data_IF_986044611686
#
_entry.id   IF_986044611686
#
_cell.length_a   1.000
_cell.length_b   1.000
_cell.length_c   1.000
_cell.angle_alpha   90.00
_cell.angle_beta   90.00
_cell.angle_gamma   90.00
#
_symmetry.space_group_name_H-M   'P 1'
#
loop_
_entity.id
_entity.type
_entity.pdbx_description
1 polymer ?
#
# COMPACT_ATOMS: atom_id res chain seq x y z
N UNK A 1 29.64 -31.51 54.88
CA UNK A 1 28.81 -30.31 55.17
C UNK A 1 29.58 -28.95 54.58
N UNK A 2 29.16 -27.90 53.74
CA UNK A 2 29.40 -26.89 53.57
C UNK A 2 30.86 -26.28 52.83
N UNK A 3 30.49 -25.89 51.37
CA UNK A 3 30.72 -24.96 50.79
C UNK A 3 31.70 -24.77 49.60
N UNK A 4 30.35 -25.03 48.48
CA UNK A 4 30.57 -24.84 47.07
C UNK A 4 29.08 -23.43 46.89
N UNK A 5 29.54 -22.44 47.01
CA UNK A 5 28.47 -21.56 46.69
C UNK A 5 29.46 -20.14 46.63
N UNK A 6 30.34 -19.91 45.64
CA UNK A 6 30.60 -18.81 44.92
C UNK A 6 31.12 -18.63 43.86
N UNK A 7 30.21 -18.98 42.90
CA UNK A 7 30.68 -18.20 41.30
C UNK A 7 29.70 -18.34 40.42
N UNK A 8 28.24 -17.75 40.66
CA UNK A 8 27.32 -18.02 39.57
C UNK A 8 26.61 -16.61 39.85
N UNK A 9 27.00 -15.45 39.84
CA UNK A 9 26.16 -14.04 39.84
C UNK A 9 26.82 -13.22 39.36
N UNK A 10 27.91 -13.42 38.37
CA UNK A 10 28.08 -12.20 37.45
C UNK A 10 28.02 -12.13 35.74
N UNK A 11 27.24 -13.10 35.34
CA UNK A 11 26.56 -13.30 33.89
C UNK A 11 25.13 -12.64 33.42
N UNK A 12 24.78 -12.33 34.53
CA UNK A 12 23.34 -12.31 34.70
C UNK A 12 22.64 -10.60 34.80
N UNK A 13 23.62 -9.62 34.82
CA UNK A 13 23.19 -8.46 34.64
C UNK A 13 23.91 -7.51 33.76
N UNK A 14 24.48 -7.77 32.41
CA UNK A 14 24.27 -6.90 31.37
C UNK A 14 23.49 -7.26 30.32
N UNK A 15 22.74 -6.65 29.61
CA UNK A 15 21.21 -6.79 28.44
C UNK A 15 20.22 -6.68 28.72
N UNK A 16 19.68 -6.17 29.44
CA UNK A 16 18.18 -5.32 29.69
C UNK A 16 18.57 -4.12 29.39
N UNK A 17 18.81 -3.52 28.34
CA UNK A 17 18.34 -2.04 28.12
C UNK A 17 18.43 -1.30 26.59
N UNK A 18 17.90 -2.72 25.55
CA UNK A 18 17.77 -2.62 24.50
C UNK A 18 16.47 -2.49 24.06
N UNK A 19 14.92 -1.66 24.06
CA UNK A 19 13.62 -2.08 23.83
C UNK A 19 12.98 -1.17 24.53
N UNK A 20 13.17 0.65 24.41
CA UNK A 20 12.26 1.06 24.34
C UNK A 20 12.07 2.14 23.36
N UNK A 21 13.04 2.54 22.35
CA UNK A 21 12.81 3.57 21.24
C UNK A 21 12.55 2.33 19.88
N UNK A 22 12.48 0.91 20.58
CA UNK A 22 11.64 0.38 18.85
C UNK A 22 9.53 0.00 19.41
N UNK A 23 9.43 0.00 20.12
CA UNK A 23 7.86 0.42 20.62
C UNK A 23 7.41 1.62 20.35
N UNK A 24 8.30 2.71 20.57
CA UNK A 24 8.16 4.40 20.16
C UNK A 24 7.79 4.25 18.54
N UNK A 25 8.56 3.66 17.63
CA UNK A 25 8.08 3.83 15.77
C UNK A 25 6.90 2.68 15.78
N UNK A 26 6.65 1.62 16.32
CA UNK A 26 5.29 0.81 16.19
C UNK A 26 4.23 1.37 16.45
N UNK A 27 4.24 2.20 17.99
CA UNK A 27 3.12 2.95 17.96
C UNK A 27 3.03 4.14 17.65
N UNK A 28 3.81 5.18 16.33
CA UNK A 28 3.87 5.54 15.92
C UNK A 28 3.73 5.52 14.27
N UNK A 29 3.82 4.44 13.89
CA UNK A 29 3.28 3.18 12.49
C UNK A 29 1.40 3.67 13.24
N UNK A 30 0.88 2.74 14.18
CA UNK A 30 -0.10 2.09 14.83
C UNK A 30 -0.62 3.72 14.76
N UNK A 31 -0.50 4.65 14.83
CA UNK A 31 -1.41 5.82 15.17
C UNK A 31 -1.60 6.65 13.71
N UNK A 32 -0.39 6.38 12.89
CA UNK A 32 -0.47 7.11 11.15
C UNK A 32 -1.38 6.01 10.59
N UNK A 33 -1.63 4.81 10.88
CA UNK A 33 -2.44 4.09 9.96
C UNK A 33 -3.78 3.85 10.26
N UNK A 34 -3.91 4.43 11.87
CA UNK A 34 -5.19 4.30 12.32
C UNK A 34 -6.20 5.46 12.63
N UNK A 35 -5.45 6.29 11.14
CA UNK A 35 -6.71 7.55 11.44
C UNK A 35 -6.52 7.72 9.68
N UNK A 36 -6.58 7.16 8.79
CA UNK A 36 -6.84 7.16 7.49
C UNK A 36 -8.09 6.21 7.22
N UNK A 37 -8.98 6.25 7.46
CA UNK A 37 -10.34 5.72 5.89
C UNK A 37 -10.10 6.48 4.92
N UNK A 38 -10.22 5.88 3.74
CA UNK A 38 -9.59 6.70 2.49
C UNK A 38 -8.03 6.36 2.04
N UNK A 39 -7.61 5.19 1.91
CA UNK A 39 -6.37 5.49 0.89
C UNK A 39 -6.58 4.41 0.34
N UNK A 40 -7.79 4.34 -1.25
CA UNK A 40 -7.43 3.22 -2.28
C UNK A 40 -7.57 4.06 -3.34
N UNK A 41 -6.31 4.52 -3.31
CA UNK A 41 -5.90 5.80 -4.82
C UNK A 41 -4.62 5.52 -5.36
N UNK A 42 -3.86 4.00 -5.15
CA UNK A 42 -2.73 4.25 -6.35
C UNK A 42 -3.21 3.29 -7.11
N UNK A 43 -2.51 3.45 -8.49
CA UNK A 43 -2.77 2.81 -9.48
C UNK A 43 -1.98 1.40 -9.43
N UNK A 44 -2.91 0.55 -9.78
CA UNK A 44 -3.23 -1.22 -9.93
C UNK A 44 -2.34 -0.69 -11.48
N UNK A 45 -1.00 -0.97 -11.63
CA UNK A 45 0.10 -0.66 -12.68
C UNK A 45 1.31 -1.36 -12.82
N UNK A 46 0.96 -2.76 -12.22
CA UNK A 46 2.26 -3.74 -11.93
C UNK A 46 1.30 -5.37 -12.51
N UNK A 47 0.86 -5.21 -13.85
CA UNK A 47 0.62 -6.52 -14.27
C UNK A 47 1.23 -6.80 -15.19
N UNK A 48 2.55 -7.30 -15.16
CA UNK A 48 3.61 -7.60 -16.12
C UNK A 48 2.48 -8.58 -17.56
N UNK A 49 2.41 -8.20 -18.17
CA UNK A 49 2.57 -8.77 -19.89
C UNK A 49 3.65 -9.67 -20.08
N UNK A 50 4.46 -10.56 -20.13
CA UNK A 50 5.69 -10.69 -20.63
C UNK A 50 5.44 -11.73 -21.40
N UNK A 51 5.19 -11.35 -22.39
CA UNK A 51 5.56 -12.43 -23.85
C UNK A 51 6.81 -13.45 -23.96
N UNK A 52 6.55 -14.21 -24.49
CA UNK A 52 7.21 -15.20 -24.74
C UNK A 52 8.56 -15.03 -25.84
N UNK A 53 9.52 -14.27 -25.51
CA UNK A 53 10.53 -14.27 -26.42
C UNK A 53 11.73 -14.52 -25.71
N UNK A 54 12.05 -15.98 -25.84
CA UNK A 54 13.49 -16.52 -25.42
C UNK A 54 14.66 -16.01 -26.71
N UNK A 55 15.88 -14.89 -25.87
CA UNK A 55 16.81 -14.56 -25.83
C UNK A 55 17.31 -13.86 -25.60
N UNK A 56 18.70 -13.80 -24.67
CA UNK A 56 19.45 -13.04 -24.22
C UNK A 56 18.76 -12.32 -22.60
N UNK A 57 18.68 -12.88 -21.56
CA UNK A 57 18.35 -12.42 -20.43
C UNK A 57 19.47 -12.12 -19.22
N UNK A 58 20.95 -12.38 -19.43
CA UNK A 58 21.09 -11.96 -18.27
C UNK A 58 21.95 -10.55 -17.90
N UNK A 59 21.75 -9.73 -19.38
CA UNK A 59 22.06 -8.22 -19.20
C UNK A 59 20.80 -7.34 -18.92
N UNK A 60 19.81 -8.23 -19.41
CA UNK A 60 18.17 -7.38 -18.72
C UNK A 60 18.04 -7.27 -17.20
N UNK A 61 18.05 -8.07 -16.74
CA UNK A 61 17.69 -8.62 -14.99
C UNK A 61 18.71 -7.49 -14.67
N UNK A 62 19.75 -7.44 -14.77
CA UNK A 62 20.91 -6.49 -14.36
C UNK A 62 20.53 -5.16 -14.22
N UNK A 63 20.21 -4.57 -15.26
CA UNK A 63 19.33 -3.43 -15.86
C UNK A 63 18.50 -3.26 -15.02
N UNK A 64 17.37 -3.95 -14.93
CA UNK A 64 16.54 -4.08 -14.49
C UNK A 64 16.42 -3.89 -12.58
N UNK A 65 17.67 -4.55 -12.36
CA UNK A 65 17.83 -4.68 -11.03
C UNK A 65 18.60 -3.05 -10.72
N UNK A 66 19.12 -2.87 -11.48
CA UNK A 66 20.01 -1.45 -11.68
C UNK A 66 19.23 -0.26 -11.39
N UNK A 67 18.20 -0.48 -12.02
CA UNK A 67 17.40 0.41 -11.98
C UNK A 67 16.14 0.51 -10.77
N UNK A 68 15.89 -0.29 -10.40
CA UNK A 68 15.52 -0.66 -9.37
C UNK A 68 16.10 -0.06 -8.19
N UNK A 69 17.34 -0.33 -7.76
CA UNK A 69 18.12 -0.21 -6.71
C UNK A 69 18.52 1.85 -7.25
N UNK A 70 18.45 2.21 -8.16
CA UNK A 70 18.30 3.90 -8.26
C UNK A 70 17.01 4.32 -7.87
N UNK A 71 15.85 3.97 -8.11
CA UNK A 71 14.55 4.01 -7.50
C UNK A 71 14.68 4.11 -6.05
N UNK A 72 15.45 3.15 -5.19
CA UNK A 72 15.26 2.85 -3.99
C UNK A 72 16.38 4.10 -3.78
N UNK A 73 17.45 4.69 -4.28
CA UNK A 73 17.95 5.80 -3.63
C UNK A 73 17.46 6.91 -3.68
N UNK A 74 16.83 6.89 -4.95
CA UNK A 74 16.34 8.60 -4.81
C UNK A 74 14.97 8.63 -4.05
N UNK A 75 14.23 7.26 -3.45
CA UNK A 75 13.30 7.40 -2.71
C UNK A 75 13.95 7.98 -1.35
N UNK A 76 14.89 7.37 -0.76
CA UNK A 76 15.45 7.19 0.51
C UNK A 76 15.99 8.73 0.19
N UNK A 77 16.70 9.23 -0.50
CA UNK A 77 16.94 11.02 -0.64
C UNK A 77 15.58 11.96 -0.44
N UNK A 78 14.75 11.51 -1.00
CA UNK A 78 13.47 12.21 -0.74
C UNK A 78 12.96 12.45 0.37
N UNK A 79 13.02 10.70 1.11
CA UNK A 79 12.55 10.92 2.40
C UNK A 79 13.63 11.81 3.25
N UNK A 80 14.69 11.54 3.21
CA UNK A 80 15.47 12.65 4.03
C UNK A 80 15.06 14.38 3.84
N UNK A 81 15.05 14.58 2.73
CA UNK A 81 14.37 16.09 2.20
C UNK A 81 13.04 16.21 2.88
N UNK A 82 12.04 15.20 2.97
CA UNK A 82 10.64 15.65 3.90
C UNK A 82 11.14 15.56 5.17
N UNK A 83 11.71 14.85 5.57
CA UNK A 83 11.87 15.11 7.27
C UNK A 83 13.21 16.52 7.78
N UNK A 84 13.80 16.95 6.59
CA UNK A 84 14.34 18.22 7.10
C UNK A 84 13.40 19.06 6.70
N UNK A 85 12.62 19.44 5.78
CA UNK A 85 11.68 20.00 5.61
C UNK A 85 10.51 20.05 6.78
N UNK A 86 9.63 18.94 7.41
CA UNK A 86 9.34 18.72 8.49
C UNK A 86 9.48 19.06 9.46
N UNK A 87 11.57 19.52 9.85
CA UNK A 87 11.99 20.17 11.24
C UNK A 87 12.05 21.81 10.58
N UNK A 88 12.37 21.95 9.63
CA UNK A 88 12.03 23.47 9.19
C UNK A 88 10.63 24.20 9.66
N UNK A 89 10.08 22.90 9.21
CA UNK A 89 8.33 23.85 8.96
C UNK A 89 7.45 23.91 11.15
N UNK A 90 8.54 22.85 11.54
CA UNK A 90 8.65 22.71 13.16
C UNK A 90 9.13 24.07 13.48
N UNK A 91 10.70 24.18 13.30
CA UNK A 91 10.75 25.19 13.87
C UNK A 91 11.00 26.37 13.46
N UNK A 92 10.23 26.74 12.04
CA UNK A 92 9.52 28.01 12.20
C UNK A 92 8.16 28.35 12.36
N UNK A 93 7.23 27.41 12.71
CA UNK A 93 6.03 27.27 13.99
C UNK A 93 6.22 27.51 15.43
N UNK A 94 7.63 27.57 15.80
CA UNK A 94 8.54 27.58 17.03
C UNK A 94 8.76 29.12 17.29
N UNK A 95 9.06 29.68 15.89
CA UNK A 95 9.84 31.12 16.00
C UNK A 95 8.66 32.17 16.09
N UNK A 96 8.02 31.99 15.02
CA UNK A 96 6.39 33.15 14.27
C UNK A 96 6.06 33.10 15.47
N UNK A 97 5.52 32.35 16.87
CA UNK A 97 4.91 32.70 17.86
C UNK A 97 5.50 33.52 18.60
N UNK A 98 6.67 33.07 18.77
CA UNK A 98 8.05 33.80 19.39
C UNK A 98 8.21 35.33 19.37
N UNK A 99 8.34 35.71 17.59
CA UNK A 99 8.33 36.58 17.06
C UNK A 99 7.29 37.80 17.06
N UNK A 100 5.72 37.10 16.98
CA UNK A 100 4.26 37.79 17.43
C UNK A 100 4.57 38.05 18.91
N UNK A 101 4.98 37.21 19.82
CA UNK A 101 4.66 37.87 20.92
C UNK A 101 6.05 39.04 22.05
N UNK A 102 7.27 38.97 20.84
CA UNK A 102 8.29 40.06 20.96
C UNK A 102 7.20 41.82 20.17
N UNK A 103 6.84 41.46 19.37
CA UNK A 103 6.56 42.62 18.35
C UNK A 103 4.92 42.84 19.50
N UNK A 104 4.63 41.99 20.01
CA UNK A 104 3.24 42.68 20.76
C UNK A 104 4.14 43.47 21.98
N UNK A 105 5.05 42.46 22.46
CA UNK A 105 5.72 43.29 23.97
C UNK A 105 6.42 44.40 23.91
N UNK A 106 6.79 44.46 22.30
CA UNK A 106 7.62 46.13 21.77
C UNK A 106 6.60 47.19 21.79
N UNK A 107 5.09 47.24 21.01
CA UNK A 107 4.26 47.55 21.26
C UNK A 107 3.12 47.88 22.54
N UNK A 108 3.64 47.49 23.38
CA UNK A 108 2.83 47.37 24.72
C UNK A 108 4.27 48.04 25.39
N UNK A 109 4.83 47.84 25.39
CA UNK A 109 5.80 48.68 26.13
C UNK A 109 5.89 50.35 25.28
N UNK A 110 6.05 50.52 24.22
CA UNK A 110 5.08 51.83 23.21
C UNK A 110 4.05 52.50 23.79
N UNK A 111 3.31 51.53 24.30
CA UNK A 111 2.08 52.34 24.83
C UNK A 111 2.12 52.90 25.77
N UNK A 112 3.16 52.14 27.10
CA UNK A 112 3.01 52.35 28.75
C UNK A 112 3.85 53.96 28.42
N UNK A 113 4.34 54.16 27.49
CA UNK A 113 5.67 55.16 27.33
C UNK A 113 4.70 56.57 27.19
N UNK A 114 3.64 56.71 26.72
CA UNK A 114 2.60 57.80 26.22
C UNK A 114 1.50 58.10 26.91
N UNK A 115 1.82 58.43 28.23
CA UNK A 115 0.67 59.29 29.35
C UNK A 115 1.59 60.60 28.86
N UNK A 116 1.42 61.59 28.09
CA UNK A 116 1.21 62.71 28.02
C UNK A 116 -0.17 63.11 26.75
N UNK A 117 -0.93 64.00 27.24
CA UNK A 117 -1.69 64.56 26.19
C UNK A 117 -1.31 66.09 26.29
N UNK A 118 -2.16 67.64 25.58
CA UNK A 118 -3.47 66.82 24.47
C UNK A 118 -2.95 68.38 23.58
N UNK A 119 -3.98 68.44 22.29
CA UNK A 119 -4.45 69.30 22.02
C UNK A 119 -4.32 69.13 20.11
N UNK A 120 -5.79 69.39 19.48
CA UNK A 120 -6.05 70.43 18.71
C UNK A 120 -5.42 70.20 17.33
N UNK A 121 -6.06 69.81 16.25
CA UNK A 121 -7.01 70.89 15.57
C UNK A 121 -7.82 69.75 14.17
N UNK A 122 -8.93 69.93 14.33
CA UNK A 122 -9.94 69.64 13.41
C UNK A 122 -9.59 69.43 11.71
N UNK A 123 -11.09 69.09 11.38
CA UNK A 123 -11.53 69.32 9.94
C UNK A 123 -11.26 68.41 8.56
N UNK A 124 -12.42 67.49 8.33
CA UNK A 124 -13.07 67.55 7.22
C UNK A 124 -12.65 66.77 5.44
N UNK A 125 -13.51 65.84 5.60
CA UNK A 125 -13.96 66.02 4.34
C UNK A 125 -13.21 65.45 2.60
N UNK A 126 -13.74 64.36 2.44
CA UNK A 126 -14.80 63.86 0.95
C UNK A 126 -13.73 62.95 -0.03
N UNK A 127 -14.19 61.93 -0.38
CA UNK A 127 -14.17 60.89 -1.59
C UNK A 127 -14.26 61.70 -2.89
N UNK A 128 -12.83 61.10 -3.87
CA UNK A 128 -13.14 60.94 -5.01
C UNK A 128 -11.72 60.47 -5.69
N UNK A 129 -11.48 59.38 -6.36
CA UNK A 129 -10.82 59.76 -7.48
C UNK A 129 -11.07 58.35 -8.61
N UNK A 130 -11.86 58.57 -9.95
CA UNK A 130 -11.46 57.98 -11.32
C UNK A 130 -10.53 58.11 -11.60
N UNK A 131 -9.73 56.73 -12.27
CA UNK A 131 -8.87 57.10 -13.67
C UNK A 131 -8.91 55.68 -14.02
N UNK A 132 -9.68 54.69 -15.26
CA UNK A 132 -8.98 54.54 -16.29
C UNK A 132 -7.69 54.37 -16.80
N UNK A 133 -7.22 53.10 -17.80
CA UNK A 133 -6.46 52.74 -18.93
C UNK A 133 -5.70 51.70 -18.51
N UNK A 134 -6.08 50.55 -19.33
CA UNK A 134 -6.07 50.59 -20.79
C UNK A 134 -5.73 49.36 -21.52
N UNK A 135 -6.09 48.42 -22.56
CA UNK A 135 -5.65 47.11 -22.90
C UNK A 135 -6.92 46.83 -23.88
N UNK A 136 -7.24 47.26 -24.83
CA UNK A 136 -7.26 46.63 -26.39
C UNK A 136 -6.82 46.13 -27.17
N UNK A 137 -6.81 45.12 -27.85
CA UNK A 137 -6.89 44.33 -28.94
C UNK A 137 -7.71 42.68 -28.81
N UNK A 138 -7.27 42.18 -30.29
CA UNK A 138 -8.94 42.09 -30.83
C UNK A 138 -8.98 40.95 -31.12
N UNK A 139 -10.22 40.32 -31.11
CA UNK A 139 -11.16 38.89 -32.28
C UNK A 139 -10.62 38.76 -33.45
N UNK A 140 -11.29 37.61 -34.01
CA UNK A 140 -11.03 37.66 -35.53
C UNK A 140 -9.69 36.66 -36.02
N UNK A 141 -9.60 35.15 -36.63
CA UNK A 141 -10.09 34.80 -37.72
C UNK A 141 -9.51 33.33 -38.54
N UNK A 142 -10.20 32.52 -38.44
CA UNK A 142 -10.22 31.66 -39.67
C UNK A 142 -8.55 30.78 -40.48
N UNK A 143 -9.56 29.53 -41.12
CA UNK A 143 -8.79 28.44 -41.85
C UNK A 143 -8.19 27.37 -41.36
N UNK A 144 -8.90 26.57 -41.57
CA UNK A 144 -8.21 25.36 -42.67
C UNK A 144 -7.19 24.68 -42.31
N UNK A 145 -7.30 23.37 -42.42
CA UNK A 145 -6.75 22.05 -42.82
C UNK A 145 -7.04 20.68 -42.74
N UNK A 146 -7.33 20.75 -44.14
CA UNK A 146 -7.60 18.98 -43.87
C UNK A 146 -6.63 18.43 -43.72
N UNK A 147 -6.40 17.24 -43.04
CA UNK A 147 -5.78 15.74 -42.93
C UNK A 147 -6.45 14.39 -43.13
N UNK A 148 -7.05 14.58 -44.37
CA UNK A 148 -7.54 13.01 -44.76
C UNK A 148 -6.84 11.81 -44.87
N UNK A 149 -7.20 10.79 -44.39
CA UNK A 149 -6.46 9.14 -44.42
C UNK A 149 -7.59 8.29 -44.93
N UNK A 150 -7.65 7.80 -45.60
CA UNK A 150 -8.41 6.78 -46.07
C UNK A 150 -7.72 5.95 -47.39
N UNK A 151 -7.47 5.00 -46.88
CA UNK A 151 -6.82 3.74 -47.37
C UNK A 151 -7.38 2.41 -46.98
N UNK A 152 -8.60 1.54 -48.00
CA UNK A 152 -9.03 0.89 -48.01
C UNK A 152 -8.68 -0.51 -48.67
N UNK A 153 -8.64 -1.67 -48.42
CA UNK A 153 -8.49 -2.66 -49.22
C UNK A 153 -6.95 -3.52 -48.99
N UNK A 154 -7.50 -4.93 -47.73
CA UNK A 154 -7.11 -5.93 -48.40
C UNK A 154 -8.26 -7.27 -48.30
N UNK A 155 -8.79 -7.90 -49.80
CA UNK A 155 -9.56 -8.85 -49.56
C UNK A 155 -8.53 -9.81 -49.68
N UNK A 156 -9.06 -11.47 -48.80
CA UNK A 156 -7.88 -12.66 -49.12
C UNK A 156 -8.76 -13.40 -48.96
N UNK A 157 -9.42 -13.84 -50.48
CA UNK A 157 -10.42 -15.25 -49.93
C UNK A 157 -9.03 -15.92 -50.79
N UNK A 158 -9.12 -17.19 -50.41
CA UNK A 158 -8.44 -18.10 -50.71
C UNK A 158 -9.21 -19.37 -49.87
N UNK A 159 -10.41 -20.18 -50.62
CA UNK A 159 -11.01 -21.20 -51.05
C UNK A 159 -9.94 -22.32 -51.31
N UNK A 160 -9.71 -23.07 -50.26
CA UNK A 160 -9.49 -24.45 -50.94
C UNK A 160 -9.98 -25.52 -49.68
N UNK A 161 -10.32 -26.74 -50.31
CA UNK A 161 -11.15 -27.87 -49.91
C UNK A 161 -10.16 -28.85 -48.87
N UNK A 162 -10.73 -29.89 -48.26
CA UNK A 162 -10.53 -30.81 -47.82
C UNK A 162 -9.25 -32.20 -47.64
N UNK A 163 -9.12 -32.35 -46.25
CA UNK A 163 -9.05 -33.69 -45.33
C UNK A 163 -7.83 -34.71 -46.00
N UNK A 164 -7.40 -35.94 -45.86
CA UNK A 164 -7.51 -35.54 -44.01
C UNK A 164 -6.06 -36.81 -43.86
N UNK A 165 -5.40 -36.41 -42.54
CA UNK A 165 -4.15 -37.35 -42.39
C UNK A 165 -4.21 -37.79 -40.98
N UNK A 166 -4.78 -38.98 -40.83
CA UNK A 166 -4.78 -39.95 -39.33
C UNK A 166 -3.80 -40.19 -38.51
N UNK A 167 -3.74 -39.50 -37.35
CA UNK A 167 -2.49 -40.06 -36.59
C UNK A 167 -2.39 -39.57 -35.15
N UNK A 168 -3.53 -40.00 -34.24
CA UNK A 168 -3.62 -40.05 -33.02
C UNK A 168 -4.25 -39.40 -32.05
N UNK A 169 -5.37 -38.77 -32.41
CA UNK A 169 -6.25 -37.95 -31.19
C UNK A 169 -5.74 -37.88 -29.43
N UNK A 170 -4.70 -37.67 -29.06
CA UNK A 170 -5.12 -36.88 -27.95
C UNK A 170 -5.85 -36.54 -27.37
N UNK A 171 -7.01 -37.39 -26.98
CA UNK A 171 -8.60 -36.31 -26.36
C UNK A 171 -8.26 -35.44 -24.91
N UNK A 172 -6.82 -35.06 -24.55
CA UNK A 172 -6.84 -34.26 -23.89
C UNK A 172 -6.68 -32.90 -24.26
N UNK A 173 -6.17 -32.76 -25.38
CA UNK A 173 -5.66 -30.66 -26.02
C UNK A 173 -7.11 -30.18 -25.56
N UNK A 174 -8.11 -30.55 -26.11
CA UNK A 174 -9.47 -29.95 -26.04
C UNK A 174 -9.95 -29.31 -24.43
N UNK A 175 -9.33 -29.41 -23.78
CA UNK A 175 -10.03 -29.53 -22.30
C UNK A 175 -9.37 -28.66 -21.66
N UNK A 176 -7.97 -28.70 -21.70
CA UNK A 176 -7.17 -27.19 -21.38
C UNK A 176 -7.38 -26.14 -21.47
N UNK A 177 -7.87 -25.56 -22.61
CA UNK A 177 -7.97 -24.40 -22.94
C UNK A 177 -9.19 -23.68 -22.21
N UNK A 178 -10.44 -24.90 -21.96
CA UNK A 178 -11.60 -24.96 -21.19
C UNK A 178 -11.14 -24.65 -19.98
N UNK A 179 -10.11 -25.30 -18.59
CA UNK A 179 -10.42 -25.26 -17.22
C UNK A 179 -9.09 -24.59 -17.26
N UNK A 180 -8.71 -23.59 -18.11
CA UNK A 180 -7.77 -22.77 -17.73
C UNK A 180 -8.78 -21.42 -18.03
N UNK A 181 -9.50 -21.09 -18.93
CA UNK A 181 -10.52 -20.22 -18.87
C UNK A 181 -11.48 -20.17 -17.75
N UNK A 182 -11.50 -21.32 -17.30
CA UNK A 182 -12.73 -21.41 -15.92
C UNK A 182 -11.67 -21.27 -14.68
N UNK A 183 -10.94 -21.54 -14.93
CA UNK A 183 -9.23 -20.70 -13.86
C UNK A 183 -9.53 -19.25 -13.60
N UNK A 184 -8.94 -18.91 -15.19
CA UNK A 184 -9.14 -17.47 -15.14
C UNK A 184 -10.35 -16.37 -14.56
N UNK A 185 -11.41 -16.99 -14.86
CA UNK A 185 -12.45 -16.56 -14.52
C UNK A 185 -12.94 -16.44 -13.22
N UNK A 186 -13.09 -17.47 -12.48
CA UNK A 186 -13.18 -18.09 -11.05
C UNK A 186 -11.69 -16.89 -10.25
N UNK A 187 -10.55 -16.57 -11.02
CA UNK A 187 -9.24 -16.01 -10.57
C UNK A 187 -9.91 -14.09 -10.11
N UNK A 188 -10.30 -14.13 -11.73
CA UNK A 188 -10.80 -12.34 -11.69
C UNK A 188 -12.09 -12.27 -10.94
N UNK A 189 -13.00 -13.39 -10.68
CA UNK A 189 -14.26 -13.22 -9.80
C UNK A 189 -13.33 -12.98 -8.16
N UNK A 190 -12.53 -13.73 -7.77
CA UNK A 190 -11.91 -13.43 -6.59
C UNK A 190 -11.39 -12.40 -6.76
N UNK A 191 -10.52 -11.59 -7.43
CA UNK A 191 -10.39 -10.70 -7.57
C UNK A 191 -11.39 -9.33 -7.31
N UNK A 192 -12.59 -9.05 -7.98
CA UNK A 192 -13.24 -8.64 -7.46
C UNK A 192 -13.99 -8.47 -6.47
N UNK A 193 -14.37 -9.66 -5.80
CA UNK A 193 -14.98 -10.13 -4.64
C UNK A 193 -14.13 -9.68 -3.66
N UNK A 194 -12.47 -9.23 -3.92
CA UNK A 194 -11.51 -8.84 -2.55
C UNK A 194 -12.29 -7.63 -2.23
N UNK A 195 -12.04 -6.92 -3.33
CA UNK A 195 -12.36 -5.60 -3.34
C UNK A 195 -13.25 -5.02 -2.98
N UNK A 196 -15.09 -5.99 -2.91
CA UNK A 196 -16.20 -5.39 -2.71
C UNK A 196 -16.87 -5.64 -1.36
N UNK A 197 -17.49 -5.50 -0.52
CA UNK A 197 -18.31 -5.47 0.62
C UNK A 197 -17.15 -6.43 1.05
N UNK A 198 -17.50 -6.91 2.85
CA UNK A 198 -17.69 -7.92 3.80
C UNK A 198 -18.15 -8.70 3.17
N UNK A 199 -19.76 -9.08 3.02
CA UNK A 199 -20.09 -9.95 2.32
C UNK A 199 -19.58 -10.36 0.89
N UNK A 200 -19.29 -9.41 -0.07
CA UNK A 200 -18.62 -10.14 -1.36
C UNK A 200 -17.15 -10.92 -0.79
N UNK A 201 -16.55 -10.16 0.29
CA UNK A 201 -15.29 -11.52 0.70
C UNK A 201 -15.60 -12.76 1.17
N UNK A 202 -16.53 -12.65 1.75
CA UNK A 202 -17.23 -13.88 2.16
C UNK A 202 -17.75 -14.90 1.08
N UNK A 203 -18.33 -14.59 0.04
CA UNK A 203 -18.69 -15.13 -1.03
C UNK A 203 -17.75 -15.47 -1.95
N UNK A 204 -16.67 -14.57 -2.19
CA UNK A 204 -15.25 -14.71 -2.64
C UNK A 204 -14.46 -16.03 -1.98
N UNK A 205 -14.75 -15.77 -0.75
CA UNK A 205 -14.01 -16.78 0.19
C UNK A 205 -14.77 -18.56 -0.05
N UNK A 206 -16.04 -18.90 0.44
CA UNK A 206 -16.65 -19.64 -0.52
C UNK A 206 -16.86 -20.30 -1.47
N UNK A 207 -16.26 -19.80 -2.30
CA UNK A 207 -16.16 -19.81 -4.00
C UNK A 207 -14.86 -20.63 -4.46
N UNK A 208 -13.88 -20.20 -3.68
CA UNK A 208 -12.94 -20.80 -3.77
C UNK A 208 -12.61 -21.58 -2.72
N UNK A 209 -13.14 -21.77 -1.92
CA UNK A 209 -13.00 -23.48 -0.98
C UNK A 209 -13.81 -24.29 -2.01
N UNK A 210 -14.50 -23.72 -2.80
CA UNK A 210 -15.41 -24.79 -3.54
C UNK A 210 -14.75 -25.43 -4.24
N UNK A 211 -13.78 -24.69 -5.03
CA UNK A 211 -12.89 -25.30 -6.00
C UNK A 211 -11.05 -25.45 -5.65
N UNK A 212 -11.36 -25.88 -4.18
CA UNK A 212 -9.80 -26.06 -3.72
C UNK A 212 -9.24 -27.84 -4.16
N UNK A 213 -10.11 -28.32 -4.51
CA UNK A 213 -9.91 -29.74 -4.64
C UNK A 213 -9.31 -29.70 -6.14
N UNK A 214 -10.42 -29.15 -6.86
CA UNK A 214 -9.61 -28.90 -8.51
C UNK A 214 -8.48 -27.84 -8.55
N UNK A 215 -8.16 -26.75 -8.37
CA UNK A 215 -7.45 -25.80 -8.28
C UNK A 215 -6.24 -25.79 -6.75
N UNK A 216 -6.21 -26.95 -6.11
CA UNK A 216 -5.29 -26.65 -5.09
C UNK A 216 -3.59 -26.69 -5.46
N UNK A 217 -3.95 -27.32 -6.52
CA UNK A 217 -1.93 -27.09 -7.09
C UNK A 217 -1.46 -25.69 -8.21
N UNK A 218 -2.67 -24.98 -7.95
CA UNK A 218 -2.09 -24.05 -8.96
C UNK A 218 -1.64 -22.76 -7.97
N UNK A 219 -0.68 -22.13 -8.60
CA UNK A 219 0.23 -21.12 -7.55
C UNK A 219 -0.82 -19.60 -7.74
N UNK A 220 -1.53 -19.54 -8.75
CA UNK A 220 -2.51 -17.97 -8.75
C UNK A 220 -3.86 -18.59 -7.72
N UNK A 221 -4.44 -19.57 -8.09
CA UNK A 221 -5.09 -20.12 -6.64
C UNK A 221 -4.86 -19.83 -5.57
N UNK A 222 -3.58 -20.55 -5.26
CA UNK A 222 -3.93 -21.09 -3.66
C UNK A 222 -2.99 -19.69 -2.77
N UNK A 223 -2.54 -18.17 -3.97
CA UNK A 223 -2.39 -17.25 -2.61
C UNK A 223 -3.48 -16.08 -3.21
N UNK A 224 -4.56 -16.46 -3.75
CA UNK A 224 -5.79 -15.89 -3.65
C UNK A 224 -6.67 -16.40 -2.26
N UNK A 225 -6.31 -17.91 -2.52
CA UNK A 225 -7.05 -18.48 -1.19
C UNK A 225 -6.60 -17.76 -0.04
N UNK A 226 -5.13 -17.95 0.17
CA UNK A 226 -4.78 -17.75 1.65
C UNK A 226 -5.40 -16.15 2.06
N UNK A 227 -4.99 -15.23 0.83
CA UNK A 227 -5.55 -14.10 0.87
C UNK A 227 -7.53 -13.78 1.17
N UNK A 228 -8.10 -14.68 0.76
CA UNK A 228 -9.58 -14.57 1.30
C UNK A 228 -9.77 -15.02 2.71
N UNK A 229 -8.91 -16.51 3.35
CA UNK A 229 -8.52 -16.49 4.56
C UNK A 229 -8.38 -15.17 5.43
N UNK A 230 -7.03 -14.35 5.14
CA UNK A 230 -6.66 -13.35 5.59
C UNK A 230 -8.16 -12.34 5.83
N UNK A 231 -8.75 -12.18 4.71
CA UNK A 231 -10.25 -11.54 4.86
C UNK A 231 -11.30 -11.97 5.84
N UNK A 232 -11.65 -13.24 5.98
CA UNK A 232 -12.00 -14.00 7.53
C UNK A 232 -11.64 -13.89 8.32
N UNK A 233 -10.27 -13.63 8.33
CA UNK A 233 -9.40 -13.27 9.87
C UNK A 233 -10.55 -11.90 10.44
N UNK A 234 -10.14 -10.62 9.68
CA UNK A 234 -10.39 -9.35 9.67
C UNK A 234 -12.27 -9.31 9.95
N UNK A 235 -12.53 -9.98 9.16
CA UNK A 235 -14.03 -9.89 9.44
C UNK A 235 -14.88 -10.82 10.97
N UNK A 236 -14.13 -12.06 10.87
CA UNK A 236 -14.87 -12.47 12.05
C UNK A 236 -13.97 -11.46 13.75
N UNK A 237 -15.27 -12.08 14.26
CA UNK A 237 -14.62 -11.29 15.48
C UNK A 237 -14.58 -12.50 17.01
N UNK A 238 -14.77 -13.59 16.39
CA UNK A 238 -14.64 -15.05 17.26
C UNK A 238 -13.16 -15.69 17.72
N UNK A 239 -12.85 -15.82 18.33
CA UNK A 239 -10.83 -15.40 18.51
C UNK A 239 -10.50 -17.15 18.31
N UNK A 240 -11.64 -18.17 18.45
CA UNK A 240 -11.38 -19.45 17.96
C UNK A 240 -11.44 -19.44 16.49
N UNK A 241 -12.10 -19.02 15.53
CA UNK A 241 -12.34 -18.82 14.00
C UNK A 241 -10.98 -17.99 13.23
N UNK A 242 -10.75 -17.29 14.52
CA UNK A 242 -9.21 -16.30 13.81
C UNK A 242 -8.69 -16.65 13.87
N UNK A 243 -8.14 -17.59 15.14
CA UNK A 243 -6.91 -18.84 14.65
C UNK A 243 -7.32 -19.44 14.05
N UNK A 244 -8.14 -20.14 13.58
CA UNK A 244 -8.11 -20.94 12.77
C UNK A 244 -8.19 -20.90 10.86
N UNK A 245 -8.70 -19.56 10.58
CA UNK A 245 -8.44 -18.82 9.53
C UNK A 245 -7.02 -18.40 9.36
N UNK A 246 -6.28 -18.07 10.29
CA UNK A 246 -4.68 -17.66 10.26
C UNK A 246 -4.13 -18.65 10.27
N UNK A 247 -3.98 -20.32 10.84
CA UNK A 247 -3.50 -21.33 10.46
C UNK A 247 -3.57 -21.51 9.29
N UNK A 248 -4.92 -22.18 9.00
CA UNK A 248 -5.59 -22.48 7.47
C UNK A 248 -4.56 -21.73 6.49
N UNK A 249 -4.75 -20.41 6.67
CA UNK A 249 -4.23 -19.51 5.33
C UNK A 249 -2.37 -19.44 5.52
N UNK A 250 -2.26 -19.23 6.60
CA UNK A 250 -0.58 -19.91 6.55
C UNK A 250 -0.12 -21.17 6.18
N UNK A 251 -0.81 -22.41 6.09
CA UNK A 251 -0.16 -23.50 5.69
C UNK A 251 -0.93 -23.52 3.94
N UNK A 252 -2.17 -22.68 3.17
CA UNK A 252 -2.62 -22.24 2.01
C UNK A 252 -1.05 -21.39 1.53
N UNK A 253 -0.82 -20.78 2.40
CA UNK A 253 0.64 -19.77 1.34
C UNK A 253 1.44 -20.25 1.10
N UNK A 254 1.92 -21.13 2.53
CA UNK A 254 3.53 -21.68 2.65
C UNK A 254 3.23 -22.44 1.06
N UNK A 255 2.13 -23.36 0.94
CA UNK A 255 2.21 -24.04 -0.08
C UNK A 255 2.17 -23.40 -1.59
N UNK A 256 1.91 -22.13 -1.58
CA UNK A 256 1.75 -21.42 -2.45
C UNK A 256 3.19 -21.04 -2.89
N UNK A 257 4.04 -20.69 -2.24
CA UNK A 257 5.45 -20.24 -1.88
C UNK A 257 6.53 -21.78 -2.11
N UNK A 258 6.22 -22.56 -1.46
CA UNK A 258 7.07 -24.01 -2.28
C UNK A 258 6.59 -24.76 -3.72
N UNK A 259 5.73 -24.02 -4.29
CA UNK A 259 5.53 -24.40 -5.72
C UNK A 259 5.78 -23.58 -6.34
N UNK A 260 5.79 -22.15 -6.03
CA UNK A 260 6.51 -20.79 -7.18
C UNK A 260 7.45 -20.08 -6.48
N UNK A 261 8.85 -19.94 -6.03
CA UNK A 261 9.57 -19.53 -5.10
C UNK A 261 9.52 -18.31 -5.81
N UNK A 262 9.67 -17.65 -6.81
CA UNK A 262 9.39 -16.31 -7.75
C UNK A 262 8.17 -15.55 -7.54
N UNK A 263 7.07 -16.46 -7.10
CA UNK A 263 5.71 -15.80 -7.31
C UNK A 263 5.74 -14.55 -6.18
N UNK A 264 5.75 -12.96 -6.77
CA UNK A 264 6.28 -12.27 -5.55
C UNK A 264 4.70 -12.01 -5.11
N UNK A 265 3.66 -12.29 -5.36
CA UNK A 265 2.16 -12.52 -4.86
C UNK A 265 2.13 -13.52 -3.67
N UNK A 266 2.71 -14.98 -4.05
CA UNK A 266 2.71 -15.75 -2.95
C UNK A 266 3.70 -15.33 -1.87
N UNK A 267 4.60 -14.35 -1.73
CA UNK A 267 5.41 -14.28 -0.97
C UNK A 267 4.64 -13.02 -0.03
N UNK A 268 4.38 -12.12 -0.83
CA UNK A 268 3.00 -11.22 -0.19
C UNK A 268 2.16 -11.60 0.62
N UNK A 269 1.72 -12.44 -0.03
CA UNK A 269 0.53 -13.25 0.81
C UNK A 269 0.70 -14.15 2.25
N UNK A 270 2.00 -14.63 1.57
CA UNK A 270 2.41 -15.38 2.98
C UNK A 270 3.17 -14.11 3.70
N UNK A 271 3.63 -13.25 3.68
CA UNK A 271 4.14 -12.07 5.02
C UNK A 271 3.11 -11.90 5.40
N UNK A 272 2.20 -11.55 5.13
CA UNK A 272 0.71 -10.57 5.29
C UNK A 272 -0.23 -11.45 6.02
N UNK A 273 -0.36 -12.92 5.96
CA UNK A 273 -0.87 -13.71 6.37
C UNK A 273 -0.31 -14.62 7.82
N UNK A 274 1.20 -14.47 7.56
CA UNK A 274 2.39 -14.91 9.03
C UNK A 274 1.99 -13.90 10.03
N UNK A 275 2.02 -12.60 9.52
CA UNK A 275 1.85 -11.57 10.54
C UNK A 275 0.81 -11.36 11.43
N UNK A 276 -0.33 -11.39 10.66
CA UNK A 276 -1.27 -11.60 11.07
C UNK A 276 -1.41 -13.35 12.25
N UNK A 277 -0.86 -14.18 12.39
CA UNK A 277 -0.56 -14.95 13.27
C UNK A 277 -0.04 -14.24 14.05
N UNK A 278 1.13 -13.76 14.03
CA UNK A 278 2.00 -13.60 15.15
C UNK A 278 0.85 -12.40 16.03
N UNK A 279 0.50 -11.47 15.28
CA UNK A 279 -0.36 -10.48 16.26
C UNK A 279 -1.77 -11.05 17.06
N UNK A 280 -2.38 -11.76 16.53
CA UNK A 280 -3.13 -12.78 16.81
C UNK A 280 -2.38 -13.66 18.40
N UNK A 281 -1.33 -14.27 18.42
CA UNK A 281 -0.56 -14.94 19.41
C UNK A 281 -0.48 -13.75 20.56
N UNK A 282 -0.11 -12.66 19.99
CA UNK A 282 0.72 -11.35 20.74
C UNK A 282 -0.41 -11.05 21.93
N UNK A 283 -1.08 -10.82 21.41
CA UNK A 283 -2.71 -10.01 21.32
C UNK A 283 -3.73 -10.76 22.70
N UNK A 284 -3.72 -12.36 22.49
CA UNK A 284 -4.25 -13.33 23.24
C UNK A 284 -3.14 -13.37 23.97
N UNK A 285 -1.89 -13.44 24.37
CA UNK A 285 -0.74 -13.58 25.77
C UNK A 285 -0.81 -12.38 26.30
N UNK A 286 -1.04 -11.19 25.85
CA UNK A 286 -1.53 -9.91 26.61
C UNK A 286 -2.82 -9.86 26.99
N UNK A 287 -4.29 -10.34 26.49
CA UNK A 287 -5.30 -10.14 27.53
C UNK A 287 -5.44 -11.64 28.31
N UNK A 288 -4.47 -12.64 28.28
CA UNK A 288 -4.40 -13.75 29.31
C UNK A 288 -3.57 -12.94 30.55
N UNK A 289 -2.31 -12.59 30.35
CA UNK A 289 -1.55 -11.98 31.57
C UNK A 289 -2.45 -10.56 32.55
N UNK A 290 -3.75 -10.16 31.58
CA UNK A 290 -3.79 -9.38 32.05
C UNK A 290 -5.16 -9.81 33.04
N UNK A 291 -5.91 -10.86 32.54
CA UNK A 291 -6.96 -11.56 32.92
C UNK A 291 -6.33 -12.17 34.25
N UNK A 292 -5.58 -12.66 34.30
CA UNK A 292 -4.36 -13.21 35.27
C UNK A 292 -4.25 -12.32 36.56
N UNK A 293 -3.87 -10.90 36.19
CA UNK A 293 -3.83 -10.08 37.13
C UNK A 293 -4.93 -9.18 37.82
N UNK A 294 -6.28 -9.60 37.23
CA UNK A 294 -7.64 -9.12 37.27
C UNK A 294 -8.01 -10.15 38.77
N UNK A 295 -7.53 -11.36 38.70
CA UNK A 295 -7.84 -12.14 39.65
C UNK A 295 -7.50 -12.77 41.12
N UNK A 296 -6.49 -11.77 41.28
CA UNK A 296 -5.69 -11.19 42.48
C UNK A 296 -5.56 -9.90 43.40
#
# INVERSE_FOLDING_TARGET
>A
MSNIVQSENRSLLLGVFTGAAGVSIAFLCWRRYGKHGYFLGLPEKWSSTRDNQVQNNQGAVMVLQGRQLQILEKLGSLLKSVEELREEVKFLKETIPKLEEQIKDELRGKNDGRKVSPQHRSLKRKKSETTKASGEYPSSEEAESEGGYITAQTDTEVESEDEPGLGIVTAEKTKLPEEEAELQSLLRQADTNHNGSESDKQDGFRMLLNKQEKYGNKVEFLWRLARAYSDMFYLTNDAEEKKSYAADGKNVAGKSVELDDKSAASHRWWVVVFISVELNLSHLYILYQQSKFHKV
#
